data_IF_006344170962
#
_entry.id   IF_006344170962
#
_cell.length_a   1.000
_cell.length_b   1.000
_cell.length_c   1.000
_cell.angle_alpha   90.00
_cell.angle_beta   90.00
_cell.angle_gamma   90.00
#
_symmetry.space_group_name_H-M   'P 1'
#
loop_
_entity.id
_entity.type
_entity.pdbx_description
1 polymer ?
#
# COMPACT_ATOMS: atom_id res chain seq x y z
N UNK A 1 -19.23 -7.46 -27.44
CA UNK A 1 -19.34 -8.93 -26.77
C UNK A 1 -19.13 -8.77 -25.35
N UNK A 2 -20.15 -8.73 -24.17
CA UNK A 2 -20.35 -8.71 -22.87
C UNK A 2 -19.88 -10.12 -22.39
N UNK A 3 -18.84 -10.08 -22.07
CA UNK A 3 -18.67 -11.64 -21.00
C UNK A 3 -18.68 -11.73 -19.37
N UNK A 4 -20.40 -12.19 -19.63
CA UNK A 4 -20.50 -12.30 -17.96
C UNK A 4 -19.39 -13.39 -17.50
N UNK A 5 -18.54 -12.92 -16.78
CA UNK A 5 -18.14 -14.04 -15.40
C UNK A 5 -18.88 -14.58 -14.57
N UNK A 6 -19.77 -16.02 -14.52
CA UNK A 6 -20.64 -16.94 -13.64
C UNK A 6 -19.15 -17.73 -13.37
N UNK A 7 -19.24 -18.30 -12.16
CA UNK A 7 -18.35 -18.89 -11.53
C UNK A 7 -18.30 -18.31 -9.89
N UNK A 8 -18.98 -18.30 -9.08
CA UNK A 8 -19.43 -18.12 -7.62
C UNK A 8 -18.61 -19.44 -7.11
N UNK A 9 -17.59 -19.83 -6.47
CA UNK A 9 -17.34 -20.41 -5.18
C UNK A 9 -17.82 -19.81 -3.88
N UNK A 10 -18.55 -20.67 -3.69
CA UNK A 10 -19.39 -20.07 -2.30
C UNK A 10 -18.90 -19.93 -0.98
N UNK A 11 -17.58 -18.92 -0.91
CA UNK A 11 -17.10 -18.76 0.34
C UNK A 11 -17.24 -16.97 0.08
N UNK A 12 -18.21 -16.54 1.31
CA UNK A 12 -18.71 -14.99 1.48
C UNK A 12 -17.46 -14.76 2.09
N UNK A 13 -16.62 -13.66 1.62
CA UNK A 13 -16.57 -12.91 0.02
C UNK A 13 -15.65 -11.89 0.17
N UNK A 14 -14.10 -11.82 0.04
CA UNK A 14 -13.19 -10.79 0.07
C UNK A 14 -12.24 -11.57 -1.20
N UNK A 15 -12.05 -11.38 -2.21
CA UNK A 15 -11.56 -12.34 -2.94
C UNK A 15 -10.11 -11.30 -3.48
N UNK A 16 -8.76 -11.56 -2.84
CA UNK A 16 -7.76 -10.98 -3.28
C UNK A 16 -6.50 -11.39 -2.10
N UNK A 17 -5.41 -10.94 -2.68
CA UNK A 17 -3.96 -11.01 -1.65
C UNK A 17 -4.05 -10.25 -0.42
N UNK A 18 -4.65 -10.81 0.57
CA UNK A 18 -4.78 -10.14 2.27
C UNK A 18 -3.92 -9.08 2.23
N UNK A 19 -2.42 -9.29 2.20
CA UNK A 19 -1.34 -8.59 2.50
C UNK A 19 -1.84 -6.59 1.39
N UNK A 20 -2.86 -6.73 0.51
CA UNK A 20 -3.03 -5.61 -0.32
C UNK A 20 -4.20 -5.09 0.06
N UNK A 21 -5.32 -5.59 0.53
CA UNK A 21 -6.57 -5.67 1.24
C UNK A 21 -6.57 -3.91 1.73
N UNK A 22 -7.40 -3.16 1.36
CA UNK A 22 -7.38 -1.51 1.89
C UNK A 22 -8.08 -2.10 3.41
N UNK A 23 -7.59 -1.28 4.05
CA UNK A 23 -8.09 -1.03 5.85
C UNK A 23 -9.67 -0.76 5.60
N UNK A 24 -10.32 0.04 4.84
CA UNK A 24 -12.04 0.36 4.39
C UNK A 24 -12.93 -1.15 4.10
N UNK A 25 -11.82 -1.92 3.23
CA UNK A 25 -12.42 -2.97 2.56
C UNK A 25 -12.68 -3.75 3.64
N UNK A 26 -11.21 -4.20 4.34
CA UNK A 26 -10.88 -5.04 5.18
C UNK A 26 -12.43 -4.74 6.88
N UNK A 27 -12.58 -3.44 6.86
CA UNK A 27 -13.70 -3.51 8.10
C UNK A 27 -15.22 -3.53 6.63
N UNK A 28 -15.08 -3.65 5.92
CA UNK A 28 -16.44 -4.41 5.12
C UNK A 28 -17.24 -2.77 4.30
N UNK A 29 -15.96 -1.61 4.19
CA UNK A 29 -16.41 -0.96 3.08
C UNK A 29 -16.84 -1.26 1.41
N UNK A 30 -17.55 -0.74 1.22
CA UNK A 30 -18.09 -1.14 -0.32
C UNK A 30 -17.10 -0.55 -1.28
N UNK A 31 -16.11 -1.31 -1.99
CA UNK A 31 -15.34 -1.11 -2.65
C UNK A 31 -15.70 0.11 -3.99
N UNK A 32 -14.51 1.16 -4.08
CA UNK A 32 -14.49 2.20 -4.95
C UNK A 32 -12.95 2.51 -5.48
N UNK A 33 -12.43 3.86 -6.19
CA UNK A 33 -11.21 3.50 -7.00
C UNK A 33 -10.09 3.71 -5.88
N UNK A 34 -10.84 4.93 -5.11
CA UNK A 34 -9.64 5.28 -3.55
C UNK A 34 -9.06 3.87 -3.08
N UNK A 35 -9.84 2.73 -3.34
CA UNK A 35 -9.67 1.50 -2.61
C UNK A 35 -8.60 1.02 -3.68
N UNK A 36 -8.74 1.21 -4.54
CA UNK A 36 -7.53 0.78 -5.69
C UNK A 36 -6.02 1.52 -5.19
N UNK A 37 -6.19 2.87 -5.74
CA UNK A 37 -5.13 3.33 -5.07
C UNK A 37 -4.15 3.26 -3.72
N UNK A 38 -5.00 2.96 -2.53
CA UNK A 38 -5.04 2.25 -1.53
C UNK A 38 -4.20 1.02 -1.61
N UNK A 39 -4.89 0.37 -2.02
CA UNK A 39 -4.21 -1.06 -2.45
C UNK A 39 -2.96 -0.74 -3.30
N UNK A 40 -2.67 0.40 -4.75
CA UNK A 40 -1.30 0.42 -5.06
C UNK A 40 -0.25 0.75 -3.81
N UNK A 41 -0.75 1.65 -3.13
CA UNK A 41 0.62 2.25 -2.17
C UNK A 41 0.82 0.84 -1.03
N UNK A 42 -0.11 -0.09 -0.82
CA UNK A 42 0.21 -1.28 -0.07
C UNK A 42 1.41 -2.48 -0.76
N UNK A 43 0.87 -2.23 -2.62
CA UNK A 43 1.42 -3.06 -3.15
C UNK A 43 3.21 -2.29 -3.29
N UNK A 44 3.35 -1.30 -2.98
CA UNK A 44 4.64 0.13 -3.14
C UNK A 44 5.10 -0.55 -2.07
N UNK A 45 4.67 -0.23 -0.95
CA UNK A 45 5.05 -0.61 0.07
C UNK A 45 5.56 -2.14 0.78
N UNK A 46 4.83 -3.02 -0.07
CA UNK A 46 5.21 -4.23 0.15
C UNK A 46 6.50 -4.46 -0.86
N UNK A 47 6.51 -4.14 -1.83
CA UNK A 47 7.78 -4.71 -3.27
C UNK A 47 8.82 -3.51 -2.00
N UNK A 48 8.94 -2.56 -1.55
CA UNK A 48 10.20 -1.76 -1.06
C UNK A 48 10.99 -2.84 -0.22
N UNK A 49 9.57 -3.90 0.81
CA UNK A 49 10.04 -4.37 2.08
C UNK A 49 11.13 -6.02 1.03
N UNK A 50 10.29 -6.66 0.14
CA UNK A 50 10.46 -7.62 -0.23
C UNK A 50 11.36 -8.34 -1.07
N UNK A 51 12.08 -7.20 -1.89
CA UNK A 51 12.46 -7.21 -3.03
C UNK A 51 14.08 -6.21 -3.42
N UNK A 52 15.16 -6.82 -3.44
CA UNK A 52 16.48 -5.77 -3.54
C UNK A 52 16.47 -5.98 -4.96
N UNK A 53 15.28 -5.42 -6.12
CA UNK A 53 15.32 -5.98 -7.52
C UNK A 53 15.02 -6.74 -7.73
N UNK A 54 14.84 -7.00 -9.60
CA UNK A 54 14.41 -7.77 -9.96
C UNK A 54 14.94 -9.91 -10.05
N UNK A 55 14.10 -10.19 -9.06
CA UNK A 55 14.28 -11.90 -8.95
C UNK A 55 14.51 -11.75 -7.87
N UNK A 56 15.27 -10.78 -6.89
CA UNK A 56 15.58 -10.69 -5.86
C UNK A 56 14.88 -10.33 -4.35
N UNK A 57 13.72 -11.26 -4.47
CA UNK A 57 12.78 -11.73 -3.65
C UNK A 57 13.54 -12.24 -2.18
N UNK A 58 12.99 -11.71 -0.92
CA UNK A 58 13.35 -11.94 0.49
C UNK A 58 11.76 -12.06 1.42
N UNK A 59 11.64 -12.77 2.05
CA UNK A 59 10.67 -12.90 3.07
C UNK A 59 10.89 -11.97 3.96
N UNK A 60 10.42 -11.05 4.56
CA UNK A 60 10.31 -9.95 5.71
C UNK A 60 8.86 -10.91 6.98
N UNK A 61 9.31 -11.96 7.32
CA UNK A 61 8.45 -12.55 8.34
C UNK A 61 6.54 -11.36 9.14
N UNK A 62 7.97 -10.30 9.12
CA UNK A 62 6.84 -9.31 10.60
C UNK A 62 5.78 -8.51 9.17
N UNK A 63 5.97 -9.09 7.90
CA UNK A 63 5.03 -8.27 6.45
C UNK A 63 4.01 -9.54 6.05
N UNK A 64 4.92 -10.64 5.87
CA UNK A 64 4.49 -11.91 5.66
C UNK A 64 3.23 -12.23 6.04
N UNK A 65 3.23 -12.24 7.66
CA UNK A 65 2.21 -12.43 8.75
C UNK A 65 1.02 -11.87 7.98
N UNK A 66 0.89 -10.78 7.35
CA UNK A 66 -0.08 -9.89 6.65
C UNK A 66 -1.21 -11.02 5.91
N UNK A 67 -0.60 -12.00 5.21
CA UNK A 67 -1.45 -12.55 4.34
C UNK A 67 -2.25 -13.79 5.41
N UNK A 68 -1.96 -14.02 6.94
CA UNK A 68 -2.51 -14.85 7.30
C UNK A 68 -3.31 -14.20 8.36
N UNK A 69 -2.86 -13.21 8.90
CA UNK A 69 -3.97 -12.36 10.19
C UNK A 69 -5.45 -12.59 9.60
N UNK A 70 -6.53 -12.23 10.80
CA UNK A 70 -7.73 -12.23 10.90
C UNK A 70 -7.64 -10.50 10.41
N UNK A 71 -9.21 -10.67 9.57
CA UNK A 71 -9.69 -9.41 8.86
C UNK A 71 -9.37 -7.58 9.84
N UNK A 72 -9.86 -8.00 10.79
CA UNK A 72 -9.80 -7.19 11.86
C UNK A 72 -7.85 -6.47 12.30
N UNK A 73 -7.21 -7.86 13.01
CA UNK A 73 -5.92 -7.58 13.49
C UNK A 73 -5.00 -7.08 12.08
N UNK A 74 -5.39 -6.98 10.88
CA UNK A 74 -4.91 -6.83 9.55
C UNK A 74 -4.84 -5.17 9.63
N UNK A 75 -6.26 -4.94 9.51
CA UNK A 75 -6.63 -3.47 9.94
C UNK A 75 -6.08 -2.94 10.60
N UNK A 76 -6.30 -3.10 12.25
CA UNK A 76 -5.19 -2.50 13.04
C UNK A 76 -4.05 -2.05 12.68
N UNK A 77 -3.61 -3.00 12.53
CA UNK A 77 -1.90 -3.96 11.92
C UNK A 77 -1.97 -2.47 10.77
N UNK A 78 -2.47 -2.68 10.16
CA UNK A 78 -2.21 -1.48 8.66
C UNK A 78 -2.05 -0.03 9.59
N UNK A 79 -3.17 0.59 10.31
CA UNK A 79 -3.43 1.61 10.55
C UNK A 79 -2.44 2.20 11.35
N UNK A 80 -1.68 1.28 12.69
CA UNK A 80 -0.58 1.66 13.32
C UNK A 80 0.64 1.63 12.43
N UNK A 81 0.82 1.19 11.24
CA UNK A 81 1.98 1.44 10.34
C UNK A 81 1.70 3.04 9.73
N UNK A 82 0.83 3.76 9.52
CA UNK A 82 0.76 4.83 9.09
C UNK A 82 -0.15 5.99 9.94
N UNK A 83 -0.11 5.95 10.40
CA UNK A 83 -0.73 6.96 11.74
C UNK A 83 0.23 7.54 12.02
N UNK A 84 1.60 7.38 13.13
CA UNK A 84 2.94 8.51 13.11
C UNK A 84 3.65 8.46 11.95
N UNK A 85 3.97 9.50 11.75
CA UNK A 85 4.68 9.43 10.14
C UNK A 85 6.48 9.49 10.83
N UNK A 86 6.57 9.86 12.11
CA UNK A 86 7.71 8.97 12.71
C UNK A 86 8.54 7.71 12.86
N UNK A 87 7.37 7.26 13.20
CA UNK A 87 7.37 5.49 13.03
C UNK A 87 7.35 4.48 11.72
N UNK A 88 6.43 5.59 10.76
CA UNK A 88 6.58 5.19 9.55
C UNK A 88 7.73 5.31 8.85
N UNK A 89 8.60 5.93 8.96
CA UNK A 89 10.08 6.68 8.60
C UNK A 89 10.63 5.47 9.18
N UNK A 90 10.68 5.23 10.60
CA UNK A 90 11.41 4.02 11.33
C UNK A 90 11.55 2.82 10.74
N UNK A 91 10.13 2.72 10.37
CA UNK A 91 9.75 1.32 9.44
C UNK A 91 10.53 0.96 8.35
N UNK A 92 9.93 2.41 7.79
CA UNK A 92 11.05 2.27 6.20
C UNK A 92 12.14 2.41 6.47
N UNK A 93 12.86 2.74 7.10
CA UNK A 93 14.51 2.62 7.33
C UNK A 93 14.86 1.47 7.53
N UNK A 94 14.03 0.87 8.88
CA UNK A 94 14.33 -0.55 8.92
C UNK A 94 14.26 -1.65 8.00
N UNK A 95 13.27 -1.27 7.06
CA UNK A 95 12.53 -2.97 6.63
C UNK A 95 12.63 -2.55 4.59
N UNK A 96 13.21 -1.34 4.31
CA UNK A 96 13.06 -1.23 2.89
C UNK A 96 14.41 -1.83 2.47
N UNK A 97 14.32 -2.37 1.72
CA UNK A 97 15.78 -3.19 0.70
C UNK A 97 16.75 -2.19 0.82
N UNK A 98 18.33 -2.10 0.38
CA UNK A 98 18.69 -1.36 0.08
C UNK A 98 18.35 -0.78 -1.57
N UNK A 99 18.26 -1.48 -2.58
CA UNK A 99 17.74 -1.15 -3.60
C UNK A 99 16.87 0.21 -3.63
N UNK A 100 15.41 -0.21 -2.35
CA UNK A 100 14.37 0.79 -2.21
C UNK A 100 14.44 2.17 -1.28
N UNK A 101 15.84 2.12 0.03
CA UNK A 101 15.98 3.00 0.43
C UNK A 101 15.66 4.58 0.13
N UNK A 102 16.03 4.64 -1.51
CA UNK A 102 15.93 6.61 -1.78
C UNK A 102 14.06 6.46 -2.58
N UNK A 103 13.74 5.71 -2.15
CA UNK A 103 11.97 5.42 -2.07
C UNK A 103 11.51 5.76 -1.05
N UNK A 104 11.82 5.69 0.24
CA UNK A 104 11.54 6.49 1.52
C UNK A 104 10.60 7.53 1.29
N UNK A 105 11.30 9.02 0.82
CA UNK A 105 10.85 9.56 0.75
C UNK A 105 9.63 10.10 0.28
N UNK A 106 9.85 9.32 -0.89
CA UNK A 106 8.42 9.55 -1.83
C UNK A 106 7.22 8.40 -1.72
N UNK A 107 7.82 7.35 -1.11
CA UNK A 107 6.43 6.69 -0.24
C UNK A 107 5.97 7.16 0.69
N UNK A 108 6.54 8.30 1.71
CA UNK A 108 6.01 8.74 2.88
C UNK A 108 5.13 9.91 2.12
N UNK A 109 5.52 10.74 1.12
CA UNK A 109 4.63 11.68 0.31
C UNK A 109 3.35 11.20 -0.17
N UNK A 110 3.20 9.64 -0.95
CA UNK A 110 2.58 8.77 -0.94
C UNK A 110 1.21 8.71 0.08
N UNK A 111 1.83 8.10 1.32
CA UNK A 111 1.64 7.74 2.76
C UNK A 111 0.30 9.11 3.05
N UNK A 112 1.10 10.07 3.08
CA UNK A 112 0.36 11.48 3.68
C UNK A 112 -1.03 12.03 2.57
N UNK A 113 -1.07 11.82 1.11
CA UNK A 113 -2.02 11.44 -0.16
C UNK A 113 -3.27 10.71 0.58
N UNK A 114 -2.67 9.41 0.26
CA UNK A 114 -3.52 8.13 0.70
C UNK A 114 -4.36 8.00 1.93
N UNK A 115 -3.23 8.34 2.63
CA UNK A 115 -3.88 8.26 4.24
C UNK A 115 -4.15 9.70 5.37
N UNK A 116 -4.43 10.56 4.70
CA UNK A 116 -4.98 11.97 5.36
C UNK A 116 -4.74 11.54 6.36
N UNK A 117 -4.02 13.07 7.77
CA UNK A 117 -4.41 13.12 8.56
C UNK A 117 -3.68 11.69 9.38
N UNK A 118 -2.95 10.75 9.01
CA UNK A 118 -2.43 9.50 9.22
C UNK A 118 -4.09 8.68 9.29
N UNK A 119 -4.73 8.84 8.83
CA UNK A 119 -5.87 8.36 9.05
C UNK A 119 -6.67 7.51 7.30
N UNK A 120 -7.59 6.99 7.33
CA UNK A 120 -8.49 6.50 6.51
C UNK A 120 -9.05 7.53 6.03
N UNK A 121 -9.25 7.90 4.86
CA UNK A 121 -9.95 8.98 3.99
C UNK A 121 -11.43 8.56 5.01
N UNK A 122 -11.96 9.75 4.49
CA UNK A 122 -13.58 10.00 5.26
C UNK A 122 -14.65 10.78 4.15
N UNK A 123 -13.74 10.97 3.39
CA UNK A 123 -14.04 11.36 1.92
C UNK A 123 -13.55 11.69 0.67
N UNK A 124 -14.35 11.31 -0.70
CA UNK A 124 -13.62 11.00 -1.72
C UNK A 124 -13.00 12.10 -2.16
N UNK A 125 -11.78 11.96 -2.87
CA UNK A 125 -10.39 13.16 -3.40
C UNK A 125 -10.44 12.63 -4.85
N UNK A 126 -11.44 12.94 -5.77
CA UNK A 126 -11.25 12.82 -7.57
C UNK A 126 -9.57 13.39 -7.74
N UNK A 127 -8.68 14.20 -7.16
CA UNK A 127 -7.88 14.80 -7.79
C UNK A 127 -6.66 13.68 -7.10
N UNK A 128 -7.20 12.43 -5.88
CA UNK A 128 -5.67 11.57 -5.46
C UNK A 128 -4.92 10.82 -6.38
N UNK A 129 -5.52 10.48 -7.98
CA UNK A 129 -4.87 9.86 -9.15
C UNK A 129 -3.67 10.61 -9.32
N UNK A 130 -4.58 11.67 -9.41
CA UNK A 130 -3.21 12.74 -10.51
C UNK A 130 -2.00 13.18 -9.29
N UNK A 131 -2.57 13.37 -8.34
CA UNK A 131 -0.84 13.86 -6.89
C UNK A 131 -0.32 13.00 -6.87
N UNK A 132 -1.14 11.80 -6.89
CA UNK A 132 -0.23 10.31 -6.69
C UNK A 132 0.72 9.97 -7.88
N UNK A 133 0.41 10.52 -9.52
CA UNK A 133 1.50 10.35 -10.48
C UNK A 133 2.07 11.52 -10.05
N UNK A 134 1.54 12.57 -9.99
CA UNK A 134 2.73 13.64 -9.60
C UNK A 134 3.88 13.79 -8.91
N UNK A 135 3.63 13.13 -7.54
CA UNK A 135 5.07 12.47 -6.73
C UNK A 135 5.93 11.48 -7.14
N UNK A 136 5.21 10.55 -7.96
CA UNK A 136 5.78 9.65 -8.69
C UNK A 136 6.94 10.39 -9.44
N UNK A 137 6.13 11.38 -10.58
CA UNK A 137 6.97 11.64 -11.67
C UNK A 137 8.25 12.51 -10.83
N UNK A 138 7.85 13.54 -10.05
CA UNK A 138 8.88 14.30 -9.03
C UNK A 138 10.14 13.28 -8.47
N UNK A 139 9.58 12.06 -8.06
CA UNK A 139 10.63 11.22 -7.43
C UNK A 139 11.27 10.95 -8.65
N UNK A 140 10.82 10.69 -9.54
CA UNK A 140 11.74 9.99 -10.96
C UNK A 140 12.95 11.11 -11.60
N UNK A 141 12.69 12.20 -11.54
CA UNK A 141 12.99 13.66 -12.07
C UNK A 141 14.07 13.66 -10.99
N UNK A 142 14.15 13.67 -9.52
CA UNK A 142 15.09 14.28 -8.73
C UNK A 142 15.98 12.54 -8.19
N UNK A 143 15.36 11.59 -9.42
CA UNK A 143 16.37 10.27 -8.95
C UNK A 143 17.78 10.45 -9.78
N UNK A 144 17.35 11.22 -10.73
CA UNK A 144 18.22 11.45 -12.07
C UNK A 144 19.28 12.50 -11.71
N UNK A 145 19.12 13.23 -10.71
CA UNK A 145 20.13 14.25 -9.75
C UNK A 145 21.01 14.03 -9.23
N UNK A 146 21.05 12.95 -8.80
CA UNK A 146 22.26 12.17 -7.59
C UNK A 146 22.60 11.57 -8.01
N UNK A 147 23.07 10.79 -9.72
CA UNK A 147 23.98 10.11 -10.37
C UNK A 147 25.26 10.72 -10.52
#
# INVERSE_FOLDING_TARGET
IKAQRDGSSGARGKTGTRAFMTIGVLYGEKHCFMHDLESFFWVLFWICIHYDGPGKGSTVERFEKWNYMSTEELAVTKQGVISEESDFLRIAGDYFTPSYQPLISCVNQLRRLVFPDGGRWKKENSNLSRNMIGTLQHAQDNSDAVN
#
